data_IF_208520968230
#
_entry.id   IF_208520968230
#
_cell.length_a   1.000
_cell.length_b   1.000
_cell.length_c   1.000
_cell.angle_alpha   90.00
_cell.angle_beta   90.00
_cell.angle_gamma   90.00
#
_symmetry.space_group_name_H-M   'P 1'
#
loop_
_entity.id
_entity.type
_entity.pdbx_description
1 polymer ?
#
# COMPACT_ATOMS: atom_id res chain seq x y z
N UNK A 1 1.48 33.64 10.89
CA UNK A 1 1.16 32.44 11.26
C UNK A 1 0.42 31.94 9.96
N UNK A 2 1.25 30.80 9.69
CA UNK A 2 0.57 29.53 8.55
C UNK A 2 -0.70 29.35 9.18
N UNK A 3 -2.34 29.18 8.19
CA UNK A 3 -2.87 28.55 8.50
C UNK A 3 -2.81 27.42 8.17
N UNK A 4 -2.75 26.47 8.45
CA UNK A 4 -3.05 24.91 8.10
C UNK A 4 -4.82 24.22 7.70
N UNK A 5 -4.64 23.89 6.36
CA UNK A 5 -6.24 23.02 6.20
C UNK A 5 -6.57 21.63 6.45
N UNK A 6 -7.13 21.04 6.27
CA UNK A 6 -7.00 19.70 6.69
C UNK A 6 -7.71 19.63 5.34
N UNK A 7 -7.75 18.04 4.83
CA UNK A 7 -8.68 17.31 4.06
C UNK A 7 -8.81 15.77 3.96
N UNK A 8 -9.49 15.21 4.05
CA UNK A 8 -9.86 13.73 4.29
C UNK A 8 -10.84 13.22 4.27
N UNK A 9 -11.01 11.86 3.91
CA UNK A 9 -11.99 10.98 3.65
C UNK A 9 -12.47 10.77 5.28
N UNK A 10 -13.82 11.01 5.58
CA UNK A 10 -14.88 10.23 6.50
C UNK A 10 -15.69 9.20 6.08
N UNK A 11 -14.92 8.17 6.82
CA UNK A 11 -14.74 6.61 6.63
C UNK A 11 -16.47 6.18 7.02
N UNK A 12 -16.81 5.25 7.12
CA UNK A 12 -18.31 4.80 7.52
C UNK A 12 -19.12 5.74 7.66
N UNK A 13 -19.61 6.63 6.67
CA UNK A 13 -20.63 7.18 6.99
C UNK A 13 -21.64 6.30 5.87
N UNK A 14 -22.89 5.97 7.17
CA UNK A 14 -24.45 5.63 7.05
C UNK A 14 -25.15 5.81 6.66
N UNK A 15 -25.56 7.59 6.72
CA UNK A 15 -26.40 8.25 5.94
C UNK A 15 -25.79 8.63 4.88
N UNK A 16 -27.04 8.66 3.70
CA UNK A 16 -27.18 8.91 2.47
C UNK A 16 -28.42 10.31 2.39
N UNK A 17 -27.35 11.54 1.13
CA UNK A 17 -27.63 12.48 0.90
C UNK A 17 -28.87 12.49 -0.15
N UNK A 18 -30.11 13.18 -0.76
CA UNK A 18 -30.95 12.90 -1.30
C UNK A 18 -29.46 13.34 -2.87
N UNK A 19 -30.37 12.65 -4.17
CA UNK A 19 -29.47 12.43 -5.31
C UNK A 19 -29.57 13.85 -5.73
N UNK A 20 -30.96 14.49 -5.49
CA UNK A 20 -31.17 16.22 -6.40
C UNK A 20 -30.18 17.22 -5.61
N UNK A 21 -29.43 16.84 -4.55
CA UNK A 21 -28.29 17.43 -3.82
C UNK A 21 -27.26 17.81 -4.78
N UNK A 22 -26.75 16.55 -5.65
CA UNK A 22 -25.37 16.40 -6.34
C UNK A 22 -26.03 16.89 -8.02
N UNK A 23 -24.79 18.00 -8.15
CA UNK A 23 -24.62 18.37 -9.08
C UNK A 23 -23.90 18.16 -10.22
N UNK A 24 -23.31 17.72 -11.79
CA UNK A 24 -22.22 17.09 -12.49
C UNK A 24 -21.41 18.47 -13.00
N UNK A 25 -19.78 17.65 -12.52
CA UNK A 25 -18.88 18.89 -12.32
C UNK A 25 -17.79 18.24 -13.01
N UNK A 26 -17.31 18.95 -14.10
CA UNK A 26 -16.16 18.26 -14.95
C UNK A 26 -14.57 19.01 -13.96
N UNK A 27 -14.23 17.49 -13.29
CA UNK A 27 -12.83 17.61 -13.08
C UNK A 27 -11.85 17.27 -13.50
N UNK A 28 -10.72 18.28 -13.64
CA UNK A 28 -9.31 17.47 -14.09
C UNK A 28 -8.21 16.71 -13.32
N UNK A 29 -8.57 16.04 -13.31
CA UNK A 29 -7.16 14.66 -12.70
C UNK A 29 -6.10 13.82 -13.49
N UNK A 30 -4.99 14.31 -13.41
CA UNK A 30 -4.10 13.71 -14.47
C UNK A 30 -4.12 13.87 -15.59
N UNK A 31 -4.56 15.52 -15.59
CA UNK A 31 -4.87 15.65 -17.55
C UNK A 31 -6.26 14.64 -18.59
N UNK A 32 -6.94 14.15 -17.68
CA UNK A 32 -8.16 13.16 -17.90
C UNK A 32 -9.22 14.83 -17.16
N UNK A 33 -10.18 14.53 -18.26
CA UNK A 33 -11.19 15.32 -17.91
C UNK A 33 -12.67 14.34 -17.32
N UNK A 34 -12.62 14.39 -15.88
CA UNK A 34 -13.42 13.30 -15.56
C UNK A 34 -14.68 13.91 -14.74
N UNK A 35 -16.14 13.11 -15.49
CA UNK A 35 -16.95 14.27 -14.51
C UNK A 35 -17.50 13.58 -13.40
N UNK A 36 -17.89 14.19 -12.42
CA UNK A 36 -18.17 13.82 -11.26
C UNK A 36 -19.70 14.42 -10.71
N UNK A 37 -20.55 13.83 -9.98
CA UNK A 37 -21.46 14.38 -9.28
C UNK A 37 -21.19 14.27 -7.94
N UNK A 38 -21.36 16.21 -7.63
CA UNK A 38 -20.58 16.13 -6.00
C UNK A 38 -22.00 17.15 -5.59
N UNK A 39 -22.09 17.30 -4.25
CA UNK A 39 -22.76 17.86 -3.53
C UNK A 39 -21.56 18.45 -1.90
N UNK A 40 -21.83 19.52 -1.91
CA UNK A 40 -21.59 19.58 -0.15
C UNK A 40 -22.23 20.75 0.20
N UNK A 41 -22.40 20.33 1.95
CA UNK A 41 -23.21 20.55 3.00
C UNK A 41 -22.11 20.97 4.38
N UNK A 42 -22.76 21.91 4.81
CA UNK A 42 -22.13 22.13 6.40
C UNK A 42 -22.59 21.24 6.80
N UNK A 43 -21.39 20.84 8.29
CA UNK A 43 -21.50 19.34 9.10
C UNK A 43 -20.90 20.18 10.19
N UNK A 44 -21.10 19.48 11.32
CA UNK A 44 -20.54 19.62 12.51
C UNK A 44 -20.26 17.95 13.34
N UNK A 45 -19.16 18.20 13.52
CA UNK A 45 -18.23 16.58 13.94
C UNK A 45 -17.55 17.30 15.33
N UNK A 46 -18.01 16.02 15.98
CA UNK A 46 -17.08 16.29 17.79
C UNK A 46 -17.37 17.71 17.99
N UNK A 47 -18.26 18.97 17.86
CA UNK A 47 -18.44 19.54 18.47
C UNK A 47 -17.58 20.87 17.53
N UNK A 48 -16.76 20.42 16.10
CA UNK A 48 -15.89 21.22 15.05
C UNK A 48 -17.09 21.26 14.22
N UNK A 49 -16.97 22.22 13.25
CA UNK A 49 -17.72 23.02 12.38
C UNK A 49 -16.79 22.74 11.09
N UNK A 50 -17.50 21.86 10.27
CA UNK A 50 -16.48 21.46 8.89
C UNK A 50 -17.28 21.48 7.41
N UNK A 51 -16.58 21.34 6.07
CA UNK A 51 -17.35 21.55 5.11
C UNK A 51 -17.75 19.59 4.93
N UNK A 52 -18.46 19.02 4.36
CA UNK A 52 -18.56 17.95 3.96
C UNK A 52 -18.50 18.32 2.27
N UNK A 53 -17.81 17.29 1.22
CA UNK A 53 -18.31 17.31 0.01
C UNK A 53 -18.43 15.52 -0.29
N UNK A 54 -19.74 15.17 -1.07
CA UNK A 54 -19.65 14.12 -1.49
C UNK A 54 -19.87 13.75 -2.91
N UNK A 55 -19.07 12.88 -3.13
CA UNK A 55 -19.09 12.55 -4.47
C UNK A 55 -20.11 10.93 -4.57
N UNK A 56 -20.91 11.07 -5.75
CA UNK A 56 -21.75 9.50 -6.03
C UNK A 56 -21.02 9.25 -7.07
N UNK A 57 -21.47 7.96 -7.03
CA UNK A 57 -20.89 6.79 -8.30
C UNK A 57 -22.30 6.22 -8.94
N UNK A 58 -21.78 5.79 -9.91
CA UNK A 58 -22.98 5.07 -10.66
C UNK A 58 -23.94 3.77 -10.08
N UNK A 59 -22.79 3.39 -8.99
CA UNK A 59 -23.73 2.75 -7.67
C UNK A 59 -24.84 3.21 -6.94
N UNK A 60 -24.92 4.56 -7.11
CA UNK A 60 -25.17 5.66 -5.91
C UNK A 60 -24.53 5.46 -4.33
N UNK A 61 -23.30 4.57 -4.54
CA UNK A 61 -22.57 5.14 -3.34
C UNK A 61 -21.98 6.65 -3.27
N UNK A 62 -22.17 7.01 -1.99
CA UNK A 62 -21.64 8.29 -1.58
C UNK A 62 -20.14 8.27 -1.10
N UNK A 63 -19.22 9.00 -1.71
CA UNK A 63 -17.78 8.94 -1.24
C UNK A 63 -17.82 9.88 -0.29
N UNK A 64 -17.03 10.15 0.95
CA UNK A 64 -17.40 11.09 1.62
C UNK A 64 -15.78 11.76 1.99
N UNK A 65 -15.69 12.87 2.05
CA UNK A 65 -14.99 13.95 1.99
C UNK A 65 -14.47 15.25 2.82
N UNK A 66 -14.12 15.59 3.89
CA UNK A 66 -14.08 16.41 5.28
C UNK A 66 -12.76 17.54 5.10
N UNK A 67 -13.22 18.60 4.81
CA UNK A 67 -12.46 19.56 5.22
C UNK A 67 -12.74 20.97 6.31
N UNK A 68 -11.50 21.31 6.79
CA UNK A 68 -11.65 22.25 7.32
C UNK A 68 -11.49 23.92 6.52
N UNK A 69 -10.88 23.42 5.48
CA UNK A 69 -10.13 24.93 4.28
C UNK A 69 -12.11 25.47 3.71
N UNK A 70 -12.15 26.39 4.18
CA UNK A 70 -13.63 27.18 3.95
C UNK A 70 -13.36 27.97 2.45
N UNK A 71 -12.34 28.00 1.83
CA UNK A 71 -12.10 28.59 0.77
C UNK A 71 -12.13 27.84 -0.97
N UNK A 72 -11.88 26.93 -0.54
CA UNK A 72 -11.65 25.85 -1.42
C UNK A 72 -12.67 25.58 -1.88
N UNK A 73 -12.91 25.23 -3.64
CA UNK A 73 -14.48 24.94 -4.05
C UNK A 73 -14.37 23.27 -4.08
N UNK A 74 -15.64 22.69 -4.01
CA UNK A 74 -15.61 21.60 -3.80
C UNK A 74 -14.88 20.24 -5.25
N UNK A 75 -14.94 21.53 -6.36
CA UNK A 75 -13.99 20.34 -7.63
C UNK A 75 -12.91 20.34 -6.98
N UNK A 76 -12.38 21.28 -6.78
CA UNK A 76 -10.75 21.40 -6.08
C UNK A 76 -10.26 20.66 -4.99
N UNK A 77 -11.39 20.26 -3.76
CA UNK A 77 -11.20 18.92 -2.52
C UNK A 77 -11.44 17.66 -2.80
N UNK A 78 -12.65 17.40 -4.41
CA UNK A 78 -12.83 16.30 -5.00
C UNK A 78 -11.13 15.68 -6.18
N UNK A 79 -10.60 16.91 -6.65
CA UNK A 79 -9.68 16.56 -7.43
C UNK A 79 -8.52 15.94 -6.67
N UNK A 80 -8.55 17.07 -5.40
CA UNK A 80 -6.73 17.07 -4.35
C UNK A 80 -7.41 15.55 -3.64
N UNK A 81 -8.29 15.18 -3.23
CA UNK A 81 -8.89 13.63 -2.85
C UNK A 81 -8.99 12.37 -3.74
N UNK A 82 -9.30 12.44 -4.89
CA UNK A 82 -9.07 11.63 -5.56
C UNK A 82 -8.03 11.39 -6.61
N UNK A 83 -7.20 12.43 -6.77
CA UNK A 83 -5.87 12.38 -7.17
C UNK A 83 -4.86 11.91 -6.05
N UNK A 84 -5.39 11.57 -4.78
CA UNK A 84 -4.53 10.71 -3.93
C UNK A 84 -4.78 9.33 -4.49
N UNK A 85 -5.81 8.85 -4.45
CA UNK A 85 -5.84 7.52 -5.48
C UNK A 85 -5.15 6.95 -6.61
N UNK A 86 -4.45 8.11 -6.56
CA UNK A 86 -3.35 8.28 -8.26
C UNK A 86 -2.59 7.44 -7.41
N UNK A 87 -1.99 7.75 -6.11
CA UNK A 87 -0.73 7.17 -5.30
C UNK A 87 -0.77 5.35 -5.40
N UNK A 88 -2.26 5.13 -5.22
CA UNK A 88 -2.64 4.02 -4.86
C UNK A 88 -2.08 2.92 -6.27
N UNK A 89 -2.97 3.83 -7.30
CA UNK A 89 -2.93 2.85 -8.58
C UNK A 89 -1.48 3.22 -9.18
N UNK A 90 -0.21 4.21 -8.49
CA UNK A 90 1.03 3.92 -9.03
C UNK A 90 1.47 3.08 -8.21
N UNK A 91 1.32 2.38 -6.95
CA UNK A 91 2.09 1.69 -6.08
C UNK A 91 1.48 0.25 -6.45
N UNK A 92 0.04 -0.36 -7.44
CA UNK A 92 -0.01 -1.35 -7.82
C UNK A 92 0.58 -1.47 -8.99
N UNK A 93 0.65 -0.21 -9.56
CA UNK A 93 1.53 0.02 -11.62
C UNK A 93 2.58 -1.09 -11.34
N UNK A 94 3.61 0.05 -10.77
CA UNK A 94 5.12 -0.58 -10.44
C UNK A 94 4.86 -1.82 -9.80
N UNK A 95 3.99 -2.36 -8.97
CA UNK A 95 4.22 -3.82 -8.54
C UNK A 95 4.15 -4.86 -9.55
N UNK A 96 3.04 -4.59 -9.98
CA UNK A 96 2.47 -5.35 -11.21
C UNK A 96 3.19 -5.33 -12.41
N UNK A 97 3.70 -4.21 -12.86
CA UNK A 97 4.64 -4.05 -14.00
C UNK A 97 6.33 -3.64 -13.79
N UNK A 98 6.39 -3.45 -12.44
CA UNK A 98 8.15 -2.96 -12.44
C UNK A 98 8.41 -3.84 -11.38
N UNK A 99 7.51 -4.88 -11.21
CA UNK A 99 8.23 -5.55 -9.45
C UNK A 99 8.77 -5.22 -8.56
N UNK A 100 8.04 -3.65 -8.38
CA UNK A 100 8.26 -2.85 -7.06
C UNK A 100 8.47 -3.58 -5.57
N UNK A 101 7.92 -5.14 -5.71
CA UNK A 101 7.62 -5.25 -4.12
C UNK A 101 9.04 -6.22 -3.98
N UNK A 102 10.11 -7.03 -5.03
CA UNK A 102 10.54 -7.76 -6.01
C UNK A 102 12.45 -7.25 -4.80
N UNK A 103 13.04 -7.94 -3.68
CA UNK A 103 13.94 -7.43 -3.11
C UNK A 103 15.28 -8.98 -4.00
N UNK A 104 15.78 -7.79 -4.96
CA UNK A 104 16.94 -8.58 -5.91
C UNK A 104 18.41 -9.10 -4.97
N UNK A 105 18.47 -8.25 -3.68
CA UNK A 105 19.52 -8.54 -3.12
C UNK A 105 19.49 -8.76 -1.70
N UNK A 106 20.36 -9.80 -1.31
CA UNK A 106 20.50 -10.14 -0.18
C UNK A 106 21.32 -10.46 0.62
N UNK A 107 22.03 -9.71 0.47
CA UNK A 107 23.05 -9.21 0.93
C UNK A 107 22.09 -8.20 2.31
N UNK A 108 22.94 -9.19 3.80
CA UNK A 108 22.52 -9.01 5.42
C UNK A 108 23.80 -8.44 6.03
N UNK A 109 23.45 -7.18 6.34
CA UNK A 109 25.10 -6.28 7.04
C UNK A 109 24.24 -6.69 8.82
N UNK A 110 25.48 -6.85 9.53
CA UNK A 110 25.64 -7.14 11.12
C UNK A 110 24.67 -5.39 11.20
N UNK A 111 24.08 -5.53 12.54
CA UNK A 111 23.44 -4.21 12.60
C UNK A 111 24.61 -3.82 14.46
N UNK A 112 24.71 -2.42 14.24
CA UNK A 112 25.22 -2.04 15.19
C UNK A 112 25.33 -2.69 16.66
N UNK A 113 26.32 -2.97 17.28
CA UNK A 113 26.25 -4.13 18.14
C UNK A 113 25.77 -3.63 19.98
N UNK A 114 25.74 -2.67 19.78
CA UNK A 114 25.31 -1.75 20.56
C UNK A 114 24.07 -1.27 21.15
N UNK A 115 23.28 -1.74 20.07
CA UNK A 115 21.80 -1.31 19.90
C UNK A 115 20.89 -2.22 21.02
N UNK A 116 20.11 -2.24 21.84
CA UNK A 116 19.63 -2.97 23.09
C UNK A 116 18.24 -3.00 22.59
N UNK A 117 17.87 -4.60 22.56
CA UNK A 117 16.94 -5.57 22.20
C UNK A 117 16.14 -6.23 23.44
N UNK A 118 14.78 -6.33 23.48
CA UNK A 118 14.19 -7.74 24.27
C UNK A 118 14.90 -8.86 24.12
N UNK A 119 15.60 -9.40 24.97
CA UNK A 119 15.73 -10.84 24.83
C UNK A 119 15.70 -11.54 24.16
N UNK A 120 15.56 -12.60 23.39
CA UNK A 120 14.95 -13.59 23.17
C UNK A 120 13.97 -14.80 23.51
N UNK A 121 15.24 -15.35 24.52
CA UNK A 121 14.73 -16.16 25.61
C UNK A 121 14.26 -15.52 26.46
N UNK A 122 14.12 -14.54 27.27
CA UNK A 122 13.16 -13.51 27.95
C UNK A 122 11.92 -13.58 27.48
N UNK A 123 11.26 -13.23 25.96
CA UNK A 123 10.32 -12.62 25.42
C UNK A 123 10.05 -14.37 25.02
N UNK A 124 10.37 -15.34 24.89
CA UNK A 124 9.97 -16.59 24.84
C UNK A 124 8.81 -16.63 26.15
N UNK A 125 9.95 -17.08 27.05
CA UNK A 125 9.32 -17.29 28.52
C UNK A 125 8.06 -16.49 28.97
N UNK A 126 8.02 -14.56 28.31
CA UNK A 126 6.95 -14.31 28.24
C UNK A 126 6.00 -14.44 28.40
N UNK A 127 5.83 -14.94 26.83
CA UNK A 127 5.06 -15.68 25.72
C UNK A 127 4.05 -17.03 26.19
N UNK A 128 5.29 -17.55 27.07
CA UNK A 128 4.78 -18.91 27.98
C UNK A 128 3.65 -18.60 28.89
N UNK A 129 4.13 -17.52 29.79
CA UNK A 129 3.59 -17.01 30.66
C UNK A 129 2.12 -16.54 30.48
N UNK A 130 2.12 -15.52 29.57
CA UNK A 130 0.31 -15.21 29.10
C UNK A 130 0.19 -16.11 28.89
N UNK A 131 0.37 -17.27 28.01
CA UNK A 131 -0.52 -18.66 27.57
C UNK A 131 -1.01 -19.45 29.17
N UNK A 132 0.18 -19.59 29.90
CA UNK A 132 -0.21 -19.89 31.44
C UNK A 132 -1.41 -19.49 32.12
N UNK A 133 -1.23 -18.04 32.39
CA UNK A 133 -2.10 -17.34 33.16
C UNK A 133 -3.61 -17.10 32.51
N UNK A 134 -3.47 -17.47 31.17
CA UNK A 134 -4.60 -17.12 30.25
C UNK A 134 -5.63 -18.92 30.76
N UNK A 135 -4.67 -19.82 30.70
CA UNK A 135 -5.46 -21.37 31.38
C UNK A 135 -5.79 -20.90 32.82
N UNK A 136 -5.25 -20.92 33.36
CA UNK A 136 -5.14 -20.38 35.15
C UNK A 136 -6.77 -19.62 34.91
N UNK A 137 -6.79 -18.14 34.37
CA UNK A 137 -8.02 -17.57 34.52
C UNK A 137 -9.14 -18.09 33.91
N UNK A 138 -9.08 -18.67 33.04
CA UNK A 138 -10.01 -19.73 32.61
C UNK A 138 -10.94 -20.88 33.23
N UNK A 139 -9.55 -21.34 33.78
CA UNK A 139 -9.79 -22.78 35.09
C UNK A 139 -10.43 -22.01 36.56
N UNK A 140 -9.94 -20.81 36.85
CA UNK A 140 -10.44 -20.31 37.71
C UNK A 140 -12.19 -20.01 37.29
N UNK A 141 -12.73 -19.47 36.34
CA UNK A 141 -13.76 -19.56 35.95
C UNK A 141 -14.82 -20.25 36.39
N UNK A 142 -14.11 -21.41 35.56
CA UNK A 142 -14.67 -22.18 35.85
C UNK A 142 -14.86 -23.36 36.80
N UNK A 143 -14.31 -23.07 37.79
CA UNK A 143 -14.06 -23.33 39.32
C UNK A 143 -15.40 -22.68 39.98
N UNK A 144 -15.40 -21.34 39.40
CA UNK A 144 -16.21 -20.57 40.62
C UNK A 144 -17.64 -20.87 40.03
N UNK A 145 -17.76 -20.98 38.54
CA UNK A 145 -19.33 -21.93 38.02
C UNK A 145 -19.13 -22.88 38.78
N UNK A 146 -18.88 -24.01 39.10
CA UNK A 146 -18.50 -25.37 39.18
C UNK A 146 -19.31 -25.22 41.09
N UNK A 147 -18.85 -24.22 41.75
CA UNK A 147 -18.61 -23.83 43.34
C UNK A 147 -20.47 -23.43 43.59
N UNK A 148 -20.33 -22.13 42.25
CA UNK A 148 -21.93 -21.82 42.05
C UNK A 148 -23.24 -22.85 42.14
N UNK A 149 -22.69 -23.71 41.26
CA UNK A 149 -23.84 -24.67 41.04
C UNK A 149 -23.78 -25.55 42.03
N UNK A 150 -22.58 -25.93 42.75
CA UNK A 150 -22.83 -27.05 43.93
C UNK A 150 -23.50 -26.43 44.95
N UNK A 151 -23.69 -24.81 45.10
CA UNK A 151 -24.32 -24.40 46.48
C UNK A 151 -26.11 -24.40 46.29
N UNK A 152 -26.33 -24.49 44.57
CA UNK A 152 -28.00 -24.06 43.78
C UNK A 152 -28.89 -25.47 43.74
N UNK A 153 -27.58 -26.43 43.57
CA UNK A 153 -28.54 -27.75 42.62
C UNK A 153 -29.17 -28.66 43.73
N UNK A 154 -29.75 -29.04 43.27
CA UNK A 154 -30.80 -30.47 44.10
C UNK A 154 -29.92 -31.90 43.77
N UNK A 155 -29.86 -31.99 45.30
CA UNK A 155 -29.27 -33.36 45.82
C UNK A 155 -28.56 -34.49 45.07
N UNK A 156 -29.60 -35.07 44.17
CA UNK A 156 -28.93 -35.86 43.13
C UNK A 156 -27.30 -35.83 42.41
N UNK A 157 -27.21 -34.38 41.74
CA UNK A 157 -25.85 -34.09 41.10
C UNK A 157 -24.56 -34.12 41.74
N UNK A 158 -24.64 -33.79 43.12
CA UNK A 158 -23.85 -32.92 44.04
C UNK A 158 -22.21 -34.42 43.93
N UNK A 159 -22.09 -34.85 43.70
CA UNK A 159 -21.18 -36.22 43.89
C UNK A 159 -20.65 -36.46 42.64
N UNK A 160 -20.82 -35.93 41.39
CA UNK A 160 -20.40 -35.75 39.65
C UNK A 160 -19.42 -34.53 40.08
N UNK A 161 -20.67 -33.29 40.57
CA UNK A 161 -20.03 -31.99 40.18
C UNK A 161 -18.70 -31.64 41.74
N UNK A 162 -18.58 -32.56 42.35
CA UNK A 162 -17.61 -32.29 43.57
C UNK A 162 -16.02 -33.39 43.26
N UNK A 163 -16.67 -34.21 41.89
CA UNK A 163 -15.45 -35.12 41.50
C UNK A 163 -14.80 -33.85 40.48
N UNK A 164 -16.09 -33.35 39.84
CA UNK A 164 -15.32 -32.08 38.67
C UNK A 164 -14.60 -31.13 39.34
N UNK A 165 -15.10 -30.38 40.21
CA UNK A 165 -14.53 -29.29 40.92
C UNK A 165 -13.49 -29.85 41.79
N UNK A 166 -12.73 -31.33 42.57
CA UNK A 166 -12.05 -31.63 42.47
C UNK A 166 -10.21 -31.82 41.20
N UNK A 167 -11.03 -32.08 39.80
CA UNK A 167 -10.00 -32.57 38.97
C UNK A 167 -9.94 -30.97 38.39
N UNK A 168 -10.79 -29.92 38.62
CA UNK A 168 -10.33 -28.82 37.91
C UNK A 168 -9.45 -28.05 39.12
N UNK A 169 -9.00 -28.40 40.39
CA UNK A 169 -8.34 -28.08 41.76
C UNK A 169 -7.35 -28.05 40.81
N UNK A 170 -7.16 -29.97 40.56
CA UNK A 170 -5.88 -29.92 40.96
C UNK A 170 -5.05 -29.79 39.22
N UNK A 171 -5.37 -29.43 38.04
CA UNK A 171 -5.01 -28.71 37.34
C UNK A 171 -5.09 -27.51 37.31
N UNK A 172 -5.64 -26.83 38.16
CA UNK A 172 -5.37 -25.21 38.65
C UNK A 172 -4.06 -25.09 39.53
N UNK A 173 -3.82 -25.80 40.49
CA UNK A 173 -2.47 -26.10 41.05
C UNK A 173 -1.36 -26.92 40.44
N UNK A 174 -1.58 -27.59 39.12
CA UNK A 174 -0.25 -27.75 38.43
C UNK A 174 0.02 -26.82 37.14
N UNK A 175 -0.56 -26.02 36.84
CA UNK A 175 -0.75 -24.69 36.46
C UNK A 175 -0.28 -23.82 36.95
N UNK A 176 -0.38 -23.14 38.29
CA UNK A 176 -0.16 -22.41 39.15
C UNK A 176 1.69 -22.88 39.57
N UNK A 177 1.96 -24.09 39.47
CA UNK A 177 3.18 -24.50 39.86
C UNK A 177 4.05 -24.17 38.44
N UNK A 178 3.09 -24.15 37.09
CA UNK A 178 4.31 -24.04 35.75
C UNK A 178 4.66 -22.73 35.49
N UNK A 179 3.52 -22.04 36.37
CA UNK A 179 3.70 -20.51 36.19
C UNK A 179 4.84 -20.29 37.29
N UNK A 180 4.84 -20.67 38.34
CA UNK A 180 6.25 -20.10 39.25
C UNK A 180 7.41 -20.79 38.98
N UNK A 181 7.87 -21.95 38.21
CA UNK A 181 8.80 -22.06 37.32
C UNK A 181 9.31 -21.10 36.13
N UNK A 182 7.62 -21.11 35.66
CA UNK A 182 8.70 -20.12 34.51
C UNK A 182 8.96 -19.04 34.88
N UNK A 183 8.33 -17.98 36.10
CA UNK A 183 8.50 -16.86 36.71
C UNK A 183 10.31 -17.38 37.04
N UNK A 184 10.46 -18.49 37.91
CA UNK A 184 12.02 -18.36 38.18
C UNK A 184 12.85 -18.47 37.48
N UNK A 185 12.47 -19.37 35.97
CA UNK A 185 13.48 -19.38 34.82
C UNK A 185 13.15 -18.40 34.26
N UNK A 186 12.21 -17.31 34.13
CA UNK A 186 12.63 -16.22 33.34
C UNK A 186 13.37 -14.69 33.82
N UNK A 187 13.64 -14.91 35.32
CA UNK A 187 14.69 -14.06 36.13
C UNK A 187 15.76 -14.28 35.87
N UNK A 188 16.42 -15.72 35.10
CA UNK A 188 17.82 -16.06 34.97
C UNK A 188 17.95 -15.10 34.12
N UNK A 189 17.16 -14.51 32.97
CA UNK A 189 17.18 -13.72 31.73
C UNK A 189 16.95 -12.55 32.48
N UNK A 190 18.01 -11.39 31.79
CA UNK A 190 17.92 -9.76 31.44
C UNK A 190 16.93 -9.61 30.62
N UNK A 191 16.17 -8.36 31.26
CA UNK A 191 14.73 -7.85 30.17
C UNK A 191 15.21 -7.65 28.59
N UNK A 192 16.31 -6.54 28.99
CA UNK A 192 17.08 -5.99 27.79
C UNK A 192 18.48 -6.57 27.47
N UNK A 193 18.90 -6.66 26.47
CA UNK A 193 20.62 -7.27 26.12
C UNK A 193 21.19 -6.59 24.92
N UNK A 194 22.17 -6.04 24.25
CA UNK A 194 22.64 -5.71 22.75
C UNK A 194 22.65 -6.67 22.01
N UNK A 195 22.64 -6.30 21.04
CA UNK A 195 22.61 -6.97 19.80
C UNK A 195 24.30 -8.10 19.66
N UNK A 196 25.50 -7.55 20.35
CA UNK A 196 26.35 -8.27 20.27
C UNK A 196 26.62 -9.34 21.36
N UNK A 197 25.55 -9.63 22.62
CA UNK A 197 25.40 -10.52 23.47
C UNK A 197 24.57 -11.76 23.06
N UNK A 198 23.80 -11.02 21.84
CA UNK A 198 23.19 -12.27 21.41
C UNK A 198 23.41 -13.32 20.39
N UNK A 199 23.10 -14.76 20.97
CA UNK A 199 23.65 -16.04 19.85
C UNK A 199 23.95 -15.72 18.62
N UNK A 200 24.72 -16.14 17.70
CA UNK A 200 25.23 -15.63 16.47
C UNK A 200 23.74 -16.10 15.39
N UNK A 201 23.50 -17.55 16.10
CA UNK A 201 21.98 -18.22 15.19
C UNK A 201 21.22 -16.77 15.17
N UNK A 202 20.67 -16.37 16.32
CA UNK A 202 19.40 -15.74 16.82
C UNK A 202 19.58 -14.27 16.80
N UNK A 203 20.89 -13.75 15.86
CA UNK A 203 21.92 -11.96 15.86
C UNK A 203 20.63 -11.45 15.06
N UNK A 204 20.07 -9.96 15.22
CA UNK A 204 19.61 -9.39 14.24
C UNK A 204 20.34 -8.98 13.10
N UNK A 205 19.84 -9.05 11.89
CA UNK A 205 20.85 -8.70 10.66
C UNK A 205 19.67 -7.86 9.80
N UNK A 206 20.50 -6.98 8.76
CA UNK A 206 19.69 -5.78 8.47
C UNK A 206 20.01 -6.34 7.01
N UNK A 207 19.13 -5.66 6.00
CA UNK A 207 18.99 -6.12 4.80
C UNK A 207 19.73 -4.84 4.64
N UNK A 208 20.87 -4.80 2.89
CA UNK A 208 21.19 -3.74 2.71
C UNK A 208 19.95 -2.77 1.94
N UNK A 209 19.41 -2.22 2.00
CA UNK A 209 18.58 -0.92 1.14
C UNK A 209 19.49 0.04 -0.03
N UNK A 210 20.92 0.00 0.26
CA UNK A 210 20.73 1.44 -1.07
C UNK A 210 20.43 0.66 -2.57
N UNK A 211 21.19 -0.93 -2.70
CA UNK A 211 20.40 -1.42 -3.71
C UNK A 211 19.56 -1.01 -4.42
N UNK A 212 18.40 -1.58 -3.35
CA UNK A 212 16.72 -1.51 -3.46
C UNK A 212 16.57 -0.01 -3.61
N UNK A 213 17.26 1.06 -2.81
CA UNK A 213 16.31 2.41 -3.06
C UNK A 213 16.94 2.70 -4.13
N UNK A 214 18.37 2.58 -4.94
CA UNK A 214 18.55 2.77 -6.34
C UNK A 214 17.89 2.43 -7.24
N UNK A 215 17.40 1.04 -7.34
CA UNK A 215 16.72 0.13 -7.93
C UNK A 215 15.60 0.90 -8.30
N UNK A 216 14.90 1.28 -6.61
CA UNK A 216 13.21 1.41 -6.96
C UNK A 216 13.38 3.51 -7.67
N UNK A 217 14.35 3.73 -7.69
CA UNK A 217 14.57 5.01 -7.99
C UNK A 217 14.41 4.92 -9.68
N UNK A 218 14.72 3.99 -9.95
CA UNK A 218 15.51 3.84 -11.91
C UNK A 218 13.98 3.46 -12.10
N UNK A 219 12.88 2.65 -11.07
CA UNK A 219 11.60 2.39 -11.57
C UNK A 219 10.87 3.59 -11.52
N UNK A 220 11.07 4.38 -10.83
CA UNK A 220 9.78 5.41 -10.33
C UNK A 220 10.22 6.25 -11.83
N UNK A 221 11.86 6.22 -12.01
CA UNK A 221 12.13 7.12 -13.32
C UNK A 221 11.14 6.62 -15.08
N UNK A 222 11.56 5.57 -15.15
CA UNK A 222 10.82 4.57 -16.05
C UNK A 222 9.09 4.58 -15.92
N UNK A 223 8.64 4.24 -15.31
CA UNK A 223 7.27 5.05 -14.85
C UNK A 223 6.47 6.24 -15.21
N UNK A 224 7.40 7.20 -14.97
CA UNK A 224 7.01 8.80 -15.18
C UNK A 224 7.32 8.59 -16.90
N UNK A 225 8.34 8.14 -17.19
CA UNK A 225 8.73 8.43 -18.57
C UNK A 225 8.01 7.77 -19.87
N UNK A 226 7.42 6.33 -18.79
CA UNK A 226 5.75 5.65 -20.19
C UNK A 226 4.82 6.44 -19.42
N UNK A 227 4.63 7.13 -18.44
CA UNK A 227 3.45 8.27 -18.18
C UNK A 227 3.59 9.21 -19.18
N UNK A 228 4.54 9.65 -19.35
CA UNK A 228 4.56 11.09 -20.48
C UNK A 228 4.22 10.42 -21.55
N UNK A 229 5.21 9.26 -22.13
CA UNK A 229 4.86 8.67 -23.33
C UNK A 229 3.46 8.31 -23.53
N UNK A 230 2.65 7.89 -22.72
CA UNK A 230 1.71 7.54 -22.93
C UNK A 230 0.41 8.62 -23.29
N UNK A 231 0.97 9.62 -22.36
CA UNK A 231 0.23 11.00 -22.49
C UNK A 231 0.15 11.47 -23.83
N UNK A 232 1.35 11.67 -24.56
CA UNK A 232 1.96 12.13 -25.86
C UNK A 232 1.14 11.26 -26.71
N UNK A 233 1.14 9.93 -26.18
CA UNK A 233 -0.04 9.54 -27.31
C UNK A 233 -1.31 9.45 -27.17
N UNK A 234 -1.70 10.02 -26.12
CA UNK A 234 -2.92 10.15 -26.16
C UNK A 234 -3.70 11.52 -27.01
N UNK A 235 -3.18 12.45 -27.00
CA UNK A 235 -3.27 13.50 -27.93
C UNK A 235 -4.16 13.12 -29.32
N UNK A 236 -3.45 12.32 -29.67
CA UNK A 236 -4.35 11.92 -30.97
C UNK A 236 -4.72 10.47 -31.02
N UNK A 237 -4.97 9.78 -30.08
CA UNK A 237 -5.70 8.33 -29.50
C UNK A 237 -7.20 8.34 -29.20
N UNK A 238 -8.11 8.46 -30.13
CA UNK A 238 -9.60 8.49 -29.45
C UNK A 238 -10.09 7.82 -28.27
N UNK A 239 -9.30 7.12 -27.54
CA UNK A 239 -10.14 5.51 -26.41
C UNK A 239 -9.41 6.03 -25.51
N UNK A 240 -10.67 5.19 -24.72
CA UNK A 240 -10.16 5.59 -23.30
C UNK A 240 -8.72 4.77 -22.72
N UNK A 241 -8.27 5.96 -21.18
CA UNK A 241 -7.07 5.39 -21.04
C UNK A 241 -6.24 4.63 -20.63
N UNK A 242 -6.69 3.39 -20.97
CA UNK A 242 -6.41 2.13 -20.33
C UNK A 242 -5.30 1.07 -21.85
N UNK A 243 -6.22 1.48 -22.95
CA UNK A 243 -6.09 0.97 -23.97
C UNK A 243 -4.41 1.48 -24.59
N UNK A 244 -4.13 3.07 -24.08
CA UNK A 244 -3.05 3.56 -24.31
C UNK A 244 -2.15 3.00 -23.73
N UNK A 245 -1.83 3.28 -22.22
CA UNK A 245 -0.51 2.05 -21.51
C UNK A 245 -0.51 0.81 -22.18
N UNK A 246 -1.47 0.09 -23.00
CA UNK A 246 -1.19 -1.58 -23.71
C UNK A 246 -0.73 -0.73 -24.29
N UNK A 247 -0.92 0.34 -25.37
CA UNK A 247 -0.30 0.45 -26.72
C UNK A 247 1.59 1.02 -26.30
N UNK A 248 1.65 1.64 -25.54
CA UNK A 248 3.02 1.91 -25.06
C UNK A 248 3.51 0.94 -24.22
N UNK A 249 3.44 0.41 -23.90
CA UNK A 249 3.98 -1.00 -23.22
C UNK A 249 4.47 -1.94 -24.28
N UNK A 250 3.08 -1.85 -25.18
CA UNK A 250 3.54 -2.38 -26.48
C UNK A 250 4.87 -2.01 -27.53
N UNK A 251 4.86 -0.89 -27.29
CA UNK A 251 5.68 -0.34 -28.67
C UNK A 251 7.31 -0.23 -28.00
N UNK A 252 7.49 0.04 -26.27
CA UNK A 252 8.39 0.07 -25.46
C UNK A 252 8.69 -1.45 -26.09
N UNK A 253 8.60 -2.68 -25.67
CA UNK A 253 8.99 -3.81 -25.72
C UNK A 253 9.27 -4.45 -26.98
N UNK A 254 8.49 -3.55 -27.95
CA UNK A 254 8.85 -3.98 -29.43
C UNK A 254 10.12 -3.95 -29.71
N UNK A 255 10.63 -4.88 -30.58
CA UNK A 255 11.70 -4.75 -31.33
C UNK A 255 11.90 -3.74 -32.56
N UNK A 256 13.14 -2.91 -32.47
CA UNK A 256 13.65 -2.35 -33.55
C UNK A 256 14.70 -2.21 -34.09
N UNK A 257 15.15 -2.09 -35.20
CA UNK A 257 16.83 -2.10 -36.03
C UNK A 257 17.07 -0.67 -35.36
N UNK A 258 18.54 -0.52 -35.08
CA UNK A 258 19.11 0.22 -34.53
C UNK A 258 20.14 1.04 -34.98
N UNK A 259 20.20 1.75 -36.56
CA UNK A 259 20.95 2.28 -37.27
C UNK A 259 21.93 3.27 -36.94
N UNK A 260 23.28 3.60 -36.68
CA UNK A 260 23.93 4.50 -36.45
C UNK A 260 24.60 5.22 -37.91
N UNK A 261 24.25 6.13 -38.07
CA UNK A 261 25.19 6.75 -38.95
C UNK A 261 25.73 8.19 -38.81
N UNK A 262 26.91 7.58 -38.52
CA UNK A 262 28.05 8.71 -37.64
C UNK A 262 28.67 9.47 -38.99
N UNK A 263 28.68 9.62 -40.49
CA UNK A 263 29.02 10.84 -40.61
C UNK A 263 27.45 11.57 -40.46
N UNK A 264 26.50 11.08 -40.77
CA UNK A 264 25.27 12.31 -40.47
C UNK A 264 24.71 12.67 -39.52
N UNK A 265 25.78 12.30 -38.63
CA UNK A 265 25.76 12.14 -36.96
C UNK A 265 24.19 11.69 -36.51
N UNK A 266 23.16 10.74 -37.15
CA UNK A 266 22.06 10.22 -36.81
C UNK A 266 21.97 8.71 -36.85
N UNK A 267 21.00 8.99 -35.04
CA UNK A 267 20.99 7.27 -34.98
C UNK A 267 19.92 6.89 -35.55
N UNK A 268 19.22 5.81 -36.34
CA UNK A 268 17.88 5.73 -36.67
C UNK A 268 17.44 4.56 -36.12
N UNK A 269 15.91 4.72 -35.46
CA UNK A 269 15.29 3.89 -34.52
C UNK A 269 14.30 3.04 -35.86
N UNK A 270 14.31 2.10 -36.52
CA UNK A 270 13.27 1.49 -37.42
C UNK A 270 12.13 0.79 -36.08
N UNK A 271 10.99 0.85 -36.75
CA UNK A 271 9.80 0.38 -36.14
C UNK A 271 9.41 -0.89 -37.00
N UNK A 272 8.79 -2.18 -36.20
CA UNK A 272 8.08 -2.57 -37.26
C UNK A 272 6.64 -2.05 -37.17
N UNK A 273 5.93 -2.98 -38.43
CA UNK A 273 4.38 -2.65 -38.37
C UNK A 273 3.83 -3.29 -36.91
N UNK A 274 2.79 -2.78 -36.86
CA UNK A 274 2.09 -3.16 -35.05
C UNK A 274 1.25 -3.62 -35.97
N UNK A 275 0.00 -4.71 -34.84
CA UNK A 275 -1.15 -5.37 -35.36
C UNK A 275 -2.07 -4.87 -36.02
N UNK A 276 -2.16 -3.98 -35.83
CA UNK A 276 -3.56 -3.17 -36.27
C UNK A 276 -3.05 -1.32 -36.78
N UNK A 277 -3.84 -1.21 -38.36
CA UNK A 277 -3.55 0.50 -38.84
C UNK A 277 -4.00 1.24 -37.68
N UNK A 278 -4.70 1.39 -36.65
CA UNK A 278 -4.56 2.29 -35.72
C UNK A 278 -3.66 2.33 -35.19
N UNK A 279 -3.12 1.24 -34.63
CA UNK A 279 -1.64 1.58 -33.75
C UNK A 279 -0.59 2.00 -33.92
N UNK A 280 -0.45 1.29 -35.82
CA UNK A 280 0.60 2.24 -36.56
C UNK A 280 0.56 3.49 -36.93
N UNK A 281 -0.90 4.12 -37.12
CA UNK A 281 -0.96 5.34 -37.40
C UNK A 281 -0.34 6.19 -35.83
N UNK A 282 -0.57 5.64 -34.85
CA UNK A 282 -0.69 6.31 -33.17
C UNK A 282 1.14 6.63 -33.58
N UNK A 283 1.44 5.73 -34.18
CA UNK A 283 2.69 5.24 -33.27
C UNK A 283 3.76 5.70 -34.72
N UNK A 284 3.43 6.21 -35.80
CA UNK A 284 3.72 7.08 -37.15
C UNK A 284 3.78 8.90 -36.83
N UNK A 285 2.82 8.64 -35.90
CA UNK A 285 2.47 10.50 -35.72
C UNK A 285 3.23 10.78 -34.23
N UNK A 286 3.46 9.78 -33.17
CA UNK A 286 4.41 10.09 -32.35
C UNK A 286 5.85 9.84 -32.50
N UNK A 287 6.37 9.00 -33.87
CA UNK A 287 8.14 8.97 -34.34
C UNK A 287 8.12 10.66 -34.66
N UNK A 288 6.91 10.79 -35.43
CA UNK A 288 7.15 12.77 -35.86
C UNK A 288 7.57 13.57 -34.96
N UNK A 289 6.61 13.52 -33.55
CA UNK A 289 6.97 14.25 -32.54
C UNK A 289 8.17 14.00 -31.73
N UNK A 290 8.57 13.07 -31.65
CA UNK A 290 10.15 12.52 -30.96
C UNK A 290 11.00 13.33 -32.26
N UNK A 291 10.97 13.24 -33.22
CA UNK A 291 11.78 14.01 -34.54
C UNK A 291 11.82 15.02 -34.17
N UNK A 292 10.79 15.61 -34.24
CA UNK A 292 10.72 17.08 -34.16
C UNK A 292 11.34 17.68 -32.37
N UNK A 293 11.59 17.03 -31.94
CA UNK A 293 12.42 17.22 -30.66
C UNK A 293 13.91 17.47 -30.54
N UNK A 294 14.42 16.78 -31.93
CA UNK A 294 15.66 17.20 -32.40
C UNK A 294 16.63 16.31 -31.15
N UNK A 295 16.45 15.33 -30.02
CA UNK A 295 16.66 14.80 -28.84
C UNK A 295 18.21 13.73 -29.29
N UNK A 296 19.53 14.83 -29.12
CA UNK A 296 20.58 13.31 -28.74
C UNK A 296 20.66 12.62 -28.30
N UNK A 297 21.02 11.46 -28.75
CA UNK A 297 20.92 10.04 -28.18
C UNK A 297 22.27 10.26 -26.67
N UNK A 298 22.43 9.93 -25.80
CA UNK A 298 22.75 10.22 -24.75
C UNK A 298 24.11 9.72 -24.62
N UNK A 299 25.11 11.05 -24.44
CA UNK A 299 26.59 10.49 -24.43
C UNK A 299 27.08 10.32 -26.11
N UNK A 300 26.25 10.90 -26.83
CA UNK A 300 27.10 10.91 -28.44
C UNK A 300 26.19 12.25 -28.95
N UNK A 301 27.05 12.65 -29.99
CA UNK A 301 26.83 13.53 -30.86
C UNK A 301 25.47 13.14 -31.94
N UNK A 302 24.82 11.86 -31.68
CA UNK A 302 24.10 11.69 -32.71
C UNK A 302 22.28 11.63 -32.94
N UNK A 303 21.81 12.50 -33.22
CA UNK A 303 20.30 12.73 -33.37
C UNK A 303 19.69 11.22 -33.36
N UNK A 304 18.55 11.15 -32.70
CA UNK A 304 17.71 10.18 -32.81
C UNK A 304 16.56 10.56 -33.76
N UNK A 305 16.08 9.94 -34.60
CA UNK A 305 15.90 9.79 -35.83
C UNK A 305 14.88 8.40 -35.65
N UNK A 306 13.00 8.65 -35.55
CA UNK A 306 12.51 7.28 -35.25
C UNK A 306 11.60 7.24 -36.95
N UNK A 307 11.50 5.91 -37.33
CA UNK A 307 10.66 5.75 -38.43
C UNK A 307 10.18 4.61 -38.38
N UNK A 308 9.12 4.17 -39.20
CA UNK A 308 8.54 2.83 -39.72
C UNK A 308 9.53 2.31 -40.46
N UNK A 309 10.28 0.52 -40.27
CA UNK A 309 10.81 -0.38 -41.51
C UNK A 309 9.98 -0.17 -42.23
N UNK A 310 10.56 -0.60 -43.83
CA UNK A 310 9.50 0.33 -44.87
C UNK A 310 9.73 -1.20 -45.52
N UNK A 311 8.30 -1.92 -45.66
CA UNK A 311 8.33 -3.78 -45.84
C UNK A 311 8.50 -3.33 -47.32
#
# INVERSE_FOLDING_TARGET
>A
MARTSVISYHKNVTDRWDEKDFSEQEVIIDSNKVTMELAEKNITLNDVELREVRKKNESSHQTSIITTNKKLQPITIAAKMFARWTQENFFKYLRQEYDLDRIVYYVVNNIDGDFKVVNPPHRKLTNKLKKIREKIARKKAKLYELIDKNITAETDNTENNFKQQSIVKEQLQQLELQEQELIKERKKHSYQITIKEMAEEERYNKLDFESKLFQNIIKMICYRAETSFSILLAANYRKKTNEMRALTKSLIASKANIIPDYEKKTLTVELYSLSNPRDNKAAIEICETLNDSETKFPGTELQLIYKFATI
#
